data_IF_234941261549
#
_entry.id   IF_234941261549
#
_cell.length_a   1.000
_cell.length_b   1.000
_cell.length_c   1.000
_cell.angle_alpha   90.00
_cell.angle_beta   90.00
_cell.angle_gamma   90.00
#
_symmetry.space_group_name_H-M   'P 1'
#
loop_
_entity.id
_entity.type
_entity.pdbx_description
1 polymer ?
#
# COMPACT_ATOMS: atom_id res chain seq x y z
N UNK A 1 17.21 -16.13 -24.22
CA UNK A 1 16.70 -16.32 -23.31
C UNK A 1 17.42 -16.34 -21.81
N UNK A 2 18.79 -15.63 -21.25
CA UNK A 2 19.10 -15.02 -20.35
C UNK A 2 18.42 -13.84 -20.09
N UNK A 3 18.24 -12.86 -21.61
CA UNK A 3 17.45 -11.36 -20.76
C UNK A 3 16.67 -11.45 -20.14
N UNK A 4 15.33 -12.57 -20.82
CA UNK A 4 14.05 -12.88 -20.29
C UNK A 4 14.13 -13.09 -18.76
N UNK A 5 15.02 -13.77 -18.57
CA UNK A 5 15.50 -14.96 -16.92
C UNK A 5 15.31 -13.76 -16.20
N UNK A 6 16.11 -12.86 -16.47
CA UNK A 6 16.67 -11.66 -15.52
C UNK A 6 15.59 -10.38 -15.76
N UNK A 7 15.36 -9.80 -16.79
CA UNK A 7 14.22 -8.83 -16.88
C UNK A 7 12.89 -9.25 -16.16
N UNK A 8 12.43 -9.70 -16.48
CA UNK A 8 11.10 -10.68 -16.18
C UNK A 8 10.68 -10.46 -14.78
N UNK A 9 11.72 -10.96 -13.47
CA UNK A 9 11.90 -10.98 -12.10
C UNK A 9 11.76 -9.30 -11.44
N UNK A 10 13.05 -8.62 -11.95
CA UNK A 10 13.01 -7.49 -11.87
C UNK A 10 11.72 -6.04 -12.00
N UNK A 11 10.98 -6.66 -13.36
CA UNK A 11 9.45 -6.02 -13.47
C UNK A 11 8.42 -6.72 -12.93
N UNK A 12 8.86 -7.72 -12.00
CA UNK A 12 7.20 -8.11 -11.78
C UNK A 12 8.02 -7.45 -9.73
N UNK A 13 9.54 -8.01 -9.74
CA UNK A 13 10.16 -7.60 -7.79
C UNK A 13 9.90 -6.30 -8.18
N UNK A 14 10.50 -4.93 -8.82
CA UNK A 14 10.41 -3.98 -8.53
C UNK A 14 8.79 -3.34 -8.62
N UNK A 15 8.00 -3.58 -9.67
CA UNK A 15 6.33 -3.39 -9.67
C UNK A 15 5.79 -3.82 -8.37
N UNK A 16 6.30 -4.57 -7.81
CA UNK A 16 5.45 -5.05 -6.71
C UNK A 16 5.82 -4.01 -5.60
N UNK A 17 6.38 -3.01 -5.14
CA UNK A 17 6.25 -2.04 -4.04
C UNK A 17 5.31 -0.45 -4.52
N UNK A 18 4.89 -0.93 -6.34
CA UNK A 18 4.69 1.00 -7.03
C UNK A 18 2.79 0.57 -6.42
N UNK A 19 2.13 -0.43 -6.07
CA UNK A 19 0.95 -0.45 -5.32
C UNK A 19 1.13 0.10 -4.14
N UNK A 20 2.20 0.19 -3.26
CA UNK A 20 2.44 0.79 -1.76
C UNK A 20 2.78 1.99 -1.50
N UNK A 21 3.30 2.44 -3.06
CA UNK A 21 3.93 3.62 -2.97
C UNK A 21 2.23 4.76 -3.13
N UNK A 22 1.53 4.05 -4.41
CA UNK A 22 0.28 4.93 -4.50
C UNK A 22 -0.38 5.10 -3.48
N UNK A 23 -0.55 3.79 -2.62
CA UNK A 23 -2.18 4.30 -1.45
C UNK A 23 -1.56 3.90 -0.08
N UNK A 24 -1.45 5.10 0.41
CA UNK A 24 -0.78 5.08 1.77
C UNK A 24 -1.06 3.77 2.80
N UNK A 25 -0.03 2.97 3.13
CA UNK A 25 0.34 1.51 3.76
C UNK A 25 0.20 1.88 5.28
N UNK A 26 -0.87 2.70 5.81
CA UNK A 26 -0.92 2.64 7.41
C UNK A 26 0.45 2.58 8.12
N UNK A 27 0.67 1.34 9.46
CA UNK A 27 1.44 0.90 9.98
C UNK A 27 2.64 0.29 9.04
N UNK A 28 2.16 -0.30 7.96
CA UNK A 28 2.39 -1.60 7.15
C UNK A 28 2.74 -2.49 7.57
N UNK A 29 2.67 -3.41 9.13
CA UNK A 29 2.21 -4.66 9.26
C UNK A 29 1.55 -5.41 9.08
N UNK A 30 0.40 -4.56 8.45
CA UNK A 30 -1.23 -5.48 7.67
C UNK A 30 -1.21 -5.61 6.88
N UNK A 31 -0.03 -4.53 5.86
CA UNK A 31 -0.26 -4.70 4.56
C UNK A 31 1.11 -6.18 4.76
N UNK A 32 2.15 -5.94 5.42
CA UNK A 32 3.06 -7.02 5.11
C UNK A 32 2.57 -8.34 5.41
N UNK A 33 1.25 -8.76 6.23
CA UNK A 33 0.98 -10.03 6.80
C UNK A 33 -0.10 -10.01 5.32
N UNK A 34 -0.68 -9.42 4.51
CA UNK A 34 -1.02 -9.78 3.69
C UNK A 34 -0.62 -10.45 2.08
N UNK A 35 0.43 -9.77 2.33
CA UNK A 35 1.86 -9.74 0.89
C UNK A 35 1.94 -10.98 1.18
N UNK A 36 2.45 -11.36 2.80
CA UNK A 36 2.84 -13.11 2.95
C UNK A 36 1.68 -14.07 2.45
N UNK A 37 0.87 -14.03 2.83
CA UNK A 37 -0.24 -14.60 2.38
C UNK A 37 -0.70 -15.03 0.76
N UNK A 38 -0.86 -13.67 0.18
CA UNK A 38 -0.19 -14.25 -1.32
C UNK A 38 1.05 -14.99 -1.48
N UNK A 39 1.92 -14.38 -1.21
CA UNK A 39 3.33 -15.43 -1.48
C UNK A 39 3.11 -16.84 -0.96
N UNK A 40 2.54 -16.82 -0.15
CA UNK A 40 2.10 -18.36 0.33
C UNK A 40 1.09 -18.77 -0.08
N UNK A 41 -0.05 -18.23 -0.96
CA UNK A 41 -0.73 -19.01 -1.76
C UNK A 41 -0.13 -19.49 -3.02
N UNK A 42 0.90 -18.57 -3.83
CA UNK A 42 2.00 -18.53 -5.13
C UNK A 42 2.65 -20.41 -4.89
N UNK A 43 3.36 -20.31 -3.76
CA UNK A 43 3.74 -21.65 -3.14
C UNK A 43 2.86 -22.82 -3.31
N UNK A 44 1.93 -22.50 -2.63
CA UNK A 44 1.31 -23.66 -2.53
C UNK A 44 0.44 -24.00 -4.01
N UNK A 45 0.21 -23.42 -5.33
CA UNK A 45 0.16 -23.35 -6.60
C UNK A 45 1.48 -24.04 -6.94
N UNK A 46 2.60 -23.91 -6.71
CA UNK A 46 3.64 -24.61 -7.04
C UNK A 46 4.31 -25.73 -6.42
N UNK A 47 3.61 -26.10 -5.38
CA UNK A 47 3.64 -27.25 -4.74
C UNK A 47 2.96 -28.28 -5.58
N UNK A 48 1.66 -27.58 -6.03
CA UNK A 48 0.42 -28.70 -6.33
C UNK A 48 1.08 -29.01 -7.80
N UNK A 49 1.90 -28.46 -8.93
CA UNK A 49 2.54 -27.94 -9.75
C UNK A 49 3.21 -29.51 -10.28
N UNK A 50 4.01 -29.02 -8.65
CA UNK A 50 5.85 -30.08 -8.57
C UNK A 50 5.28 -31.16 -8.19
N UNK A 51 4.09 -31.75 -7.80
CA UNK A 51 3.44 -33.03 -7.46
C UNK A 51 4.05 -33.36 -5.57
N UNK A 52 4.12 -32.72 -4.61
CA UNK A 52 4.40 -32.59 -3.32
C UNK A 52 5.79 -33.28 -3.09
N UNK A 53 6.83 -32.15 -3.51
CA UNK A 53 8.29 -32.85 -2.93
C UNK A 53 8.27 -33.20 -1.34
N UNK A 54 9.22 -33.79 -1.17
CA UNK A 54 9.33 -33.96 0.73
C UNK A 54 10.02 -32.56 1.01
N UNK A 55 9.15 -32.34 1.98
CA UNK A 55 8.92 -30.69 3.13
C UNK A 55 10.30 -30.80 4.13
N UNK A 56 11.42 -30.01 4.10
CA UNK A 56 12.21 -30.11 4.85
C UNK A 56 12.67 -28.86 5.47
N UNK A 57 12.17 -28.79 7.44
CA UNK A 57 11.52 -28.11 8.12
C UNK A 57 13.28 -26.50 7.93
N UNK A 58 14.49 -27.28 8.31
CA UNK A 58 15.63 -26.31 7.55
C UNK A 58 15.36 -24.99 7.20
N UNK A 59 14.60 -25.11 6.00
CA UNK A 59 14.32 -24.69 5.14
C UNK A 59 13.58 -23.46 5.14
N UNK A 60 12.86 -23.66 5.98
CA UNK A 60 11.19 -22.56 6.82
C UNK A 60 12.26 -21.49 7.51
N UNK A 61 13.48 -21.68 7.99
CA UNK A 61 14.52 -20.62 8.55
C UNK A 61 14.73 -19.64 7.90
N UNK A 62 14.86 -20.26 6.42
CA UNK A 62 15.00 -18.93 5.48
C UNK A 62 13.91 -17.94 5.62
N UNK A 63 13.10 -18.79 5.28
CA UNK A 63 11.25 -17.64 5.35
C UNK A 63 11.44 -16.91 6.49
N UNK A 64 11.69 -17.18 7.91
CA UNK A 64 11.97 -16.12 8.86
C UNK A 64 12.77 -15.58 9.10
N UNK A 65 13.49 -15.44 8.11
CA UNK A 65 14.62 -14.44 7.42
C UNK A 65 14.14 -13.17 7.13
N UNK A 66 13.66 -14.02 5.92
CA UNK A 66 12.99 -12.87 4.83
C UNK A 66 11.85 -12.03 5.06
N UNK A 67 11.27 -12.69 6.53
CA UNK A 67 9.41 -12.30 7.20
C UNK A 67 10.08 -10.68 8.01
N UNK A 68 11.23 -11.45 8.88
CA UNK A 68 12.12 -10.35 9.57
C UNK A 68 12.40 -8.87 9.14
N UNK A 69 13.28 -9.88 7.99
CA UNK A 69 13.72 -8.87 6.87
C UNK A 69 12.84 -7.66 6.23
N UNK A 70 12.07 -8.30 6.03
CA UNK A 70 10.84 -7.18 5.00
C UNK A 70 9.98 -6.32 6.45
N UNK A 71 10.11 -7.09 7.02
CA UNK A 71 9.52 -5.90 8.29
C UNK A 71 10.50 -4.52 8.26
N UNK A 72 11.48 -4.87 8.37
CA UNK A 72 12.47 -3.85 9.08
C UNK A 72 12.62 -2.65 8.11
N UNK A 73 12.70 -3.23 6.77
CA UNK A 73 12.95 -3.06 5.66
C UNK A 73 11.54 -1.92 5.08
N UNK A 74 10.16 -2.17 5.36
CA UNK A 74 9.21 -1.22 5.50
C UNK A 74 9.65 -0.27 6.45
N UNK A 75 9.78 -0.47 7.65
CA UNK A 75 10.55 1.04 8.31
C UNK A 75 11.90 1.56 7.90
N UNK A 76 12.43 1.32 7.49
CA UNK A 76 13.92 1.77 6.68
C UNK A 76 13.26 2.64 5.85
N UNK A 77 11.90 2.13 5.03
CA UNK A 77 11.38 2.99 3.98
C UNK A 77 10.42 4.14 4.73
N UNK A 78 10.14 4.33 5.45
CA UNK A 78 9.55 5.27 6.44
C UNK A 78 10.42 5.89 6.66
N UNK A 79 11.39 6.28 7.18
CA UNK A 79 12.99 7.02 8.05
C UNK A 79 13.61 7.62 6.89
N UNK A 80 13.66 6.72 5.68
CA UNK A 80 15.19 7.10 4.75
C UNK A 80 14.23 7.72 3.43
N UNK A 81 13.04 7.28 3.14
CA UNK A 81 12.29 7.11 1.69
C UNK A 81 12.88 6.41 0.97
N UNK A 82 11.79 5.87 -0.19
CA UNK A 82 11.53 4.18 -1.04
C UNK A 82 12.95 4.43 -1.80
N UNK A 83 13.66 5.60 -2.09
CA UNK A 83 14.52 5.58 -3.29
C UNK A 83 16.21 4.77 -2.47
N UNK A 84 16.54 5.69 -1.60
CA UNK A 84 17.47 5.32 -0.41
C UNK A 84 17.58 3.97 0.18
N UNK A 85 16.52 3.31 0.39
CA UNK A 85 16.37 2.64 1.45
C UNK A 85 16.20 1.13 0.27
N UNK A 86 15.86 1.32 -1.49
CA UNK A 86 15.78 0.06 -1.93
C UNK A 86 17.10 0.06 -1.88
N UNK A 87 18.56 0.95 -2.56
CA UNK A 87 19.48 1.28 -2.76
C UNK A 87 20.19 0.62 -1.73
N UNK A 88 20.32 1.23 -0.59
CA UNK A 88 20.76 0.28 0.28
C UNK A 88 20.68 -1.52 0.78
N UNK A 89 19.73 -1.34 0.55
CA UNK A 89 19.02 -2.92 0.76
C UNK A 89 19.56 -3.92 -0.55
N UNK A 90 19.52 -3.53 -1.71
CA UNK A 90 20.24 -3.72 -2.82
C UNK A 90 21.62 -4.09 -2.40
N UNK A 91 22.46 -2.96 -2.17
CA UNK A 91 23.96 -3.20 -1.73
C UNK A 91 24.39 -4.07 -0.72
N UNK A 92 23.61 -3.91 0.14
CA UNK A 92 23.54 -4.95 1.36
C UNK A 92 23.38 -6.60 1.09
N UNK A 93 22.16 -6.74 0.20
CA UNK A 93 21.99 -8.06 -0.38
C UNK A 93 22.81 -8.46 -1.53
N UNK A 94 23.92 -7.67 -2.32
CA UNK A 94 24.68 -7.89 -3.14
C UNK A 94 26.14 -8.47 -2.41
N UNK A 95 26.54 -7.56 -1.70
CA UNK A 95 27.68 -7.94 -0.37
C UNK A 95 27.29 -9.14 0.36
N UNK A 96 26.21 -9.10 0.85
CA UNK A 96 26.18 -10.20 1.77
C UNK A 96 25.92 -11.91 0.89
N UNK A 97 25.24 -11.57 -0.48
CA UNK A 97 25.30 -12.37 -1.41
C UNK A 97 26.66 -13.21 -1.51
N UNK A 98 27.59 -11.64 -2.53
CA UNK A 98 29.14 -12.47 -2.64
C UNK A 98 30.07 -12.65 -0.83
N UNK A 99 29.67 -11.90 0.26
CA UNK A 99 30.12 -12.65 1.53
C UNK A 99 29.86 -14.10 1.76
N UNK A 100 28.65 -14.66 1.68
CA UNK A 100 27.82 -15.85 1.93
C UNK A 100 28.81 -17.00 0.91
N UNK A 101 28.93 -16.24 -0.40
CA UNK A 101 29.54 -17.15 -1.50
C UNK A 101 31.19 -17.52 -1.24
N UNK A 102 31.80 -16.09 -0.84
CA UNK A 102 33.24 -15.94 -0.11
C UNK A 102 33.71 -16.09 0.86
N UNK A 103 33.10 -16.26 2.10
CA UNK A 103 33.56 -16.26 3.43
C UNK A 103 32.93 -17.95 3.86
N UNK A 104 31.75 -18.19 2.95
CA UNK A 104 31.44 -19.95 2.95
C UNK A 104 30.90 -19.94 4.79
N UNK A 105 30.31 -19.41 5.33
CA UNK A 105 29.72 -19.89 6.33
C UNK A 105 28.40 -21.03 6.12
N UNK A 106 29.50 -22.00 6.50
CA UNK A 106 29.03 -23.59 6.16
C UNK A 106 30.17 -24.03 4.69
N UNK A 107 31.64 -23.57 5.32
CA UNK A 107 32.66 -24.58 4.35
C UNK A 107 32.58 -24.64 2.72
N UNK A 108 32.33 -23.74 1.86
CA UNK A 108 32.53 -23.55 0.56
C UNK A 108 33.80 -22.96 -0.13
N UNK A 109 35.09 -24.07 -0.90
CA UNK A 109 35.82 -23.07 -1.20
C UNK A 109 35.86 -22.56 -2.08
N UNK A 110 37.10 -20.96 -2.27
CA UNK A 110 37.05 -19.51 -2.88
C UNK A 110 38.08 -19.76 -4.01
N UNK A 111 37.85 -18.64 -4.73
CA UNK A 111 38.54 -17.91 -5.63
C UNK A 111 38.55 -16.38 -5.74
N UNK A 112 39.99 -15.97 -5.77
CA UNK A 112 40.38 -14.49 -5.37
C UNK A 112 39.94 -13.89 -6.39
N UNK A 113 40.15 -12.53 -6.32
CA UNK A 113 40.29 -10.92 -7.40
C UNK A 113 39.00 -10.17 -7.73
N UNK A 114 38.70 -8.88 -7.70
CA UNK A 114 39.48 -8.24 -7.38
C UNK A 114 38.54 -6.79 -7.10
N UNK A 115 38.54 -5.91 -6.69
CA UNK A 115 37.90 -4.82 -6.26
C UNK A 115 38.68 -3.45 -6.93
N UNK A 116 37.43 -3.09 -7.79
CA UNK A 116 37.44 -1.66 -8.45
C UNK A 116 36.57 -0.57 -8.06
N UNK A 117 37.12 0.31 -8.02
CA UNK A 117 36.46 1.56 -7.22
C UNK A 117 34.78 1.79 -8.07
N UNK A 118 34.70 3.05 -6.95
CA UNK A 118 33.87 4.09 -7.46
C UNK A 118 33.25 5.17 -6.34
N UNK A 119 33.90 6.17 -6.76
CA UNK A 119 33.35 7.49 -5.65
C UNK A 119 32.27 8.13 -5.99
N UNK A 120 31.73 9.20 -5.02
CA UNK A 120 31.16 10.22 -4.97
C UNK A 120 29.91 10.31 -5.42
N UNK A 121 28.90 10.91 -4.86
CA UNK A 121 27.94 11.68 -4.87
C UNK A 121 27.21 12.44 -3.98
N UNK A 122 27.42 12.97 -3.01
CA UNK A 122 26.82 13.69 -1.70
C UNK A 122 25.74 14.60 -2.39
N UNK A 123 24.57 14.58 -1.90
CA UNK A 123 23.72 15.40 -2.07
C UNK A 123 22.55 14.83 -1.03
N UNK A 124 22.23 16.08 0.08
CA UNK A 124 20.91 15.85 0.86
C UNK A 124 21.12 15.37 2.17
N UNK A 125 22.01 16.31 2.60
CA UNK A 125 22.33 16.32 4.12
C UNK A 125 21.39 17.43 4.85
N UNK A 126 20.34 16.94 5.35
CA UNK A 126 19.78 18.31 6.35
C UNK A 126 18.63 16.98 6.55
N UNK A 127 18.85 16.05 7.20
CA UNK A 127 17.76 15.11 8.18
C UNK A 127 18.42 14.17 8.99
N UNK A 128 18.10 14.77 10.66
CA UNK A 128 18.32 14.29 11.64
C UNK A 128 19.49 13.20 11.74
N UNK A 129 20.73 13.20 12.03
CA UNK A 129 22.37 12.19 11.81
C UNK A 129 21.61 11.29 12.84
N UNK A 130 21.16 11.33 14.21
CA UNK A 130 20.35 10.44 14.69
C UNK A 130 19.77 9.37 14.13
N UNK A 131 18.58 9.86 13.32
CA UNK A 131 17.80 8.74 12.51
C UNK A 131 18.15 8.11 11.52
N UNK A 132 19.26 9.00 10.50
CA UNK A 132 20.21 8.29 9.94
C UNK A 132 20.98 7.36 10.11
N UNK A 133 21.36 7.66 10.99
CA UNK A 133 22.24 6.45 11.78
C UNK A 133 21.72 5.27 12.24
N UNK A 134 20.43 5.27 12.38
CA UNK A 134 19.32 4.47 12.85
C UNK A 134 18.82 3.42 11.47
N UNK A 135 18.60 4.24 10.64
CA UNK A 135 18.08 4.10 9.06
C UNK A 135 18.96 3.18 8.45
N UNK A 136 20.54 3.40 8.54
CA UNK A 136 21.63 2.83 7.96
C UNK A 136 21.55 1.31 8.65
N UNK A 137 22.11 1.62 9.69
CA UNK A 137 22.56 0.42 10.64
C UNK A 137 20.81 -0.85 10.36
N UNK A 138 19.29 -0.29 10.69
CA UNK A 138 18.83 -0.95 10.63
C UNK A 138 18.41 -1.64 8.53
N UNK A 139 18.89 -1.09 7.77
CA UNK A 139 18.72 -1.50 6.48
C UNK A 139 20.28 -2.48 6.14
N UNK A 140 21.33 -2.68 6.80
CA UNK A 140 22.72 -3.31 6.97
C UNK A 140 21.88 -4.50 7.59
N UNK A 141 21.06 -4.18 8.63
CA UNK A 141 20.68 -5.24 9.44
C UNK A 141 19.32 -6.33 8.40
N UNK A 142 18.84 -5.18 7.61
CA UNK A 142 17.76 -6.05 7.16
C UNK A 142 18.25 -6.84 5.46
N UNK A 143 19.23 -6.15 4.88
CA UNK A 143 20.02 -7.01 3.91
C UNK A 143 20.69 -7.81 4.20
N UNK A 144 21.55 -7.96 5.61
CA UNK A 144 22.25 -9.41 5.89
C UNK A 144 21.31 -10.60 6.17
N UNK A 145 19.74 -10.35 6.76
CA UNK A 145 18.52 -11.29 6.67
C UNK A 145 18.14 -11.39 5.71
N UNK A 146 18.32 -10.74 4.54
CA UNK A 146 17.51 -11.31 3.10
C UNK A 146 18.78 -11.72 2.64
N UNK A 147 20.12 -11.50 2.82
CA UNK A 147 21.20 -12.74 1.66
C UNK A 147 21.20 -14.01 2.49
N UNK A 148 20.82 -14.10 3.48
CA UNK A 148 20.82 -15.57 4.26
C UNK A 148 19.86 -16.19 4.03
N UNK A 149 18.83 -15.71 3.34
CA UNK A 149 17.24 -16.96 2.69
C UNK A 149 17.23 -18.08 2.57
N UNK A 150 18.95 -18.02 1.17
CA UNK A 150 18.92 -19.20 0.63
C UNK A 150 19.85 -20.08 1.37
N UNK A 151 20.26 -19.38 2.07
CA UNK A 151 21.47 -20.13 2.68
C UNK A 151 21.21 -21.47 3.41
N UNK A 152 20.02 -22.00 4.16
CA UNK A 152 19.41 -22.88 4.33
C UNK A 152 19.46 -23.74 3.24
N UNK A 153 18.79 -23.14 1.97
CA UNK A 153 18.06 -24.23 1.21
C UNK A 153 19.80 -25.00 0.21
N UNK A 154 20.27 -24.16 -0.02
CA UNK A 154 21.65 -24.48 -0.75
C UNK A 154 22.24 -25.52 0.17
N UNK A 155 22.18 -24.81 1.76
CA UNK A 155 23.32 -25.70 2.40
C UNK A 155 22.66 -27.12 2.28
N UNK A 156 21.20 -27.69 2.26
CA UNK A 156 20.52 -29.47 1.80
C UNK A 156 20.77 -29.59 0.52
N UNK A 157 21.04 -28.66 -0.49
CA UNK A 157 21.22 -29.12 -1.92
C UNK A 157 22.94 -29.09 -1.70
N UNK A 158 24.10 -28.92 -1.21
CA UNK A 158 24.72 -29.51 -1.16
C UNK A 158 25.47 -30.40 0.14
N UNK A 159 25.07 -31.11 1.11
CA UNK A 159 24.85 -32.14 1.67
C UNK A 159 23.74 -33.12 1.67
N UNK A 160 23.74 -33.67 -0.03
CA UNK A 160 22.77 -34.95 -0.04
C UNK A 160 23.03 -35.77 0.86
N UNK A 161 24.00 -36.31 0.89
CA UNK A 161 24.55 -37.40 1.84
C UNK A 161 23.85 -37.56 3.12
N UNK A 162 23.40 -36.30 3.94
CA UNK A 162 23.01 -36.02 5.23
C UNK A 162 21.36 -36.22 5.10
N UNK A 163 20.99 -36.09 3.39
CA UNK A 163 19.28 -35.59 3.58
C UNK A 163 18.83 -36.39 2.67
N UNK A 164 18.26 -37.87 3.27
CA UNK A 164 17.67 -38.66 1.96
C UNK A 164 16.35 -38.02 1.26
N UNK A 165 16.64 -37.90 -0.33
CA UNK A 165 15.20 -37.12 -0.92
C UNK A 165 15.70 -35.61 -1.31
N UNK A 166 16.68 -35.42 -0.82
CA UNK A 166 17.36 -33.65 -1.04
C UNK A 166 17.37 -33.89 -2.72
N UNK A 167 16.63 -32.96 -3.60
CA UNK A 167 16.87 -32.62 -4.93
C UNK A 167 17.68 -31.26 -5.45
N UNK A 168 18.29 -31.31 -6.35
CA UNK A 168 18.97 -29.93 -6.59
C UNK A 168 18.82 -28.82 -6.98
N UNK A 169 17.08 -29.62 -7.61
CA UNK A 169 16.00 -28.34 -8.38
C UNK A 169 15.86 -27.30 -7.12
N UNK A 170 15.82 -26.12 -7.27
CA UNK A 170 15.78 -25.59 -6.39
C UNK A 170 14.10 -25.28 -6.01
N UNK A 171 13.43 -25.39 -6.78
CA UNK A 171 11.63 -25.31 -6.97
C UNK A 171 11.24 -26.19 -6.12
N UNK A 172 11.66 -27.10 -5.06
CA UNK A 172 10.94 -28.40 -4.56
C UNK A 172 11.28 -27.72 -2.90
N UNK A 173 12.49 -26.53 -2.37
CA UNK A 173 12.34 -25.93 -1.51
C UNK A 173 11.50 -24.77 -1.25
N UNK A 174 11.21 -24.26 -2.21
CA UNK A 174 10.14 -22.74 -2.22
C UNK A 174 8.66 -23.15 -1.32
N UNK A 175 8.36 -24.61 -1.60
CA UNK A 175 7.18 -24.08 -0.40
C UNK A 175 7.18 -24.33 1.31
N UNK A 176 8.12 -25.19 1.11
CA UNK A 176 9.35 -24.88 2.74
C UNK A 176 9.01 -23.56 3.18
N UNK A 177 9.77 -23.12 2.39
CA UNK A 177 10.29 -21.40 2.63
C UNK A 177 8.97 -20.53 2.64
N UNK A 178 8.08 -20.76 2.08
CA UNK A 178 7.02 -19.86 2.04
C UNK A 178 6.04 -20.11 3.42
N UNK A 179 6.53 -21.34 3.89
CA UNK A 179 5.35 -21.35 4.84
C UNK A 179 6.04 -21.11 6.47
N UNK A 180 7.51 -21.15 6.26
CA UNK A 180 7.86 -20.10 7.27
C UNK A 180 7.87 -18.85 7.10
N UNK A 181 7.79 -18.27 6.02
CA UNK A 181 7.03 -16.41 5.75
C UNK A 181 5.78 -16.27 6.56
N UNK A 182 4.76 -17.26 6.27
CA UNK A 182 3.28 -16.89 6.60
C UNK A 182 3.45 -17.20 8.41
N UNK A 183 4.20 -18.27 8.77
CA UNK A 183 4.07 -18.60 10.27
C UNK A 183 4.80 -17.30 10.92
N UNK A 184 6.06 -17.24 10.85
CA UNK A 184 6.71 -15.87 11.22
C UNK A 184 5.58 -14.36 11.10
N UNK A 185 4.75 -14.26 10.10
CA UNK A 185 4.49 -13.19 9.42
C UNK A 185 3.03 -13.18 10.60
N UNK A 186 2.31 -14.85 10.80
CA UNK A 186 0.84 -14.70 11.32
C UNK A 186 1.27 -14.22 13.25
N UNK A 187 3.16 -14.59 13.46
CA UNK A 187 3.02 -14.11 15.08
C UNK A 187 3.78 -13.09 14.93
N UNK A 188 3.98 -12.41 14.15
CA UNK A 188 4.29 -10.77 14.20
C UNK A 188 2.81 -10.19 14.39
N UNK A 189 2.15 -10.28 13.33
CA UNK A 189 0.36 -9.67 13.23
C UNK A 189 -0.12 -10.10 14.31
N UNK A 190 -0.27 -11.06 14.96
CA UNK A 190 -0.73 -11.52 16.48
C UNK A 190 -0.34 -10.96 17.74
N UNK A 191 1.07 -10.78 17.47
CA UNK A 191 1.54 -9.56 18.66
C UNK A 191 1.26 -8.11 18.43
N UNK A 192 1.26 -7.86 16.53
CA UNK A 192 0.47 -6.37 16.58
C UNK A 192 -0.80 -6.05 17.06
N UNK A 193 -1.64 -6.97 17.03
CA UNK A 193 -3.39 -6.80 17.00
C UNK A 193 -3.25 -7.03 18.67
N UNK A 194 -2.66 -7.94 19.63
CA UNK A 194 -2.35 -7.61 21.13
C UNK A 194 -2.05 -6.67 21.37
N UNK A 195 -1.15 -5.49 21.27
CA UNK A 195 -0.46 -4.48 21.44
C UNK A 195 -1.82 -3.12 20.81
N UNK A 196 -2.28 -3.38 19.58
CA UNK A 196 -3.32 -2.38 18.92
C UNK A 196 -4.18 -2.82 19.42
N UNK A 197 -4.94 -3.77 20.77
CA UNK A 197 -5.96 -4.06 21.06
C UNK A 197 -7.05 -4.25 19.93
N UNK A 198 -7.00 -4.79 18.82
CA UNK A 198 -7.21 -5.26 18.19
C UNK A 198 -7.75 -3.98 17.22
N UNK A 199 -7.84 -3.00 17.11
CA UNK A 199 -7.76 -1.89 16.22
C UNK A 199 -6.05 -1.76 15.36
N UNK A 200 -6.19 -2.44 14.70
CA UNK A 200 -5.02 -2.26 13.38
C UNK A 200 -5.34 -0.83 12.62
N UNK A 201 -4.51 0.00 12.22
CA UNK A 201 -4.52 1.04 11.58
C UNK A 201 -4.52 0.63 10.31
N UNK A 202 -5.49 0.45 8.98
CA UNK A 202 -6.30 0.45 7.85
C UNK A 202 -6.23 1.48 7.58
N UNK A 203 -5.20 2.30 6.31
CA UNK A 203 -5.38 3.36 6.04
C UNK A 203 -6.44 3.53 5.19
N UNK A 204 -7.45 4.07 5.86
CA UNK A 204 -8.65 4.59 4.83
C UNK A 204 -8.34 6.03 4.63
N UNK A 205 -8.45 6.44 3.12
CA UNK A 205 -8.19 7.73 2.79
C UNK A 205 -9.07 8.85 2.96
N UNK A 206 -8.11 9.10 3.84
CA UNK A 206 -8.78 10.87 4.46
C UNK A 206 -9.02 11.25 3.33
N UNK A 207 -10.03 12.95 3.42
CA UNK A 207 -9.96 14.12 2.79
C UNK A 207 -9.06 14.70 3.21
N UNK A 208 -8.22 15.50 2.22
CA UNK A 208 -7.09 16.05 2.77
C UNK A 208 -8.33 18.12 2.93
N UNK A 209 -7.49 18.40 3.30
CA UNK A 209 -8.40 20.03 3.60
C UNK A 209 -8.33 20.69 2.33
N UNK A 210 -7.35 20.66 1.66
CA UNK A 210 -7.51 21.11 0.02
C UNK A 210 -8.74 20.15 -0.77
N UNK A 211 -9.08 18.99 -0.96
CA UNK A 211 -10.07 17.73 -1.27
C UNK A 211 -11.45 17.95 -0.76
N UNK A 212 -11.36 18.31 0.68
CA UNK A 212 -12.30 18.78 1.21
C UNK A 212 -13.18 19.82 1.12
N UNK A 213 -12.63 20.96 0.07
CA UNK A 213 -13.35 21.99 -0.51
C UNK A 213 -14.08 21.49 -1.92
N UNK A 214 -13.69 20.39 -2.63
CA UNK A 214 -14.64 20.02 -3.51
C UNK A 214 -15.90 19.30 -3.04
N UNK A 215 -17.42 19.69 -3.61
CA UNK A 215 -18.52 18.94 -3.40
C UNK A 215 -18.41 17.23 -3.80
N UNK A 216 -17.56 17.18 -5.20
CA UNK A 216 -17.99 15.64 -5.66
C UNK A 216 -17.20 14.77 -4.86
N UNK A 217 -16.33 14.94 -3.36
CA UNK A 217 -15.72 14.26 -2.60
C UNK A 217 -17.51 13.39 -1.15
N UNK A 218 -18.09 14.09 -1.44
CA UNK A 218 -19.06 13.63 -0.65
C UNK A 218 -20.62 13.05 -1.54
N UNK A 219 -21.22 12.08 -0.63
CA UNK A 219 -22.22 11.16 -1.38
C UNK A 219 -23.27 11.35 -0.36
N UNK A 220 -24.27 11.13 -1.37
CA UNK A 220 -25.39 11.06 -0.80
C UNK A 220 -25.91 9.47 -0.07
N UNK A 221 -26.20 9.22 1.82
CA UNK A 221 -26.11 8.02 1.94
C UNK A 221 -27.42 7.45 1.87
N UNK A 222 -27.75 7.42 0.69
CA UNK A 222 -28.98 6.55 -0.07
C UNK A 222 -28.38 5.87 -1.41
N UNK A 223 -29.00 4.73 -1.44
CA UNK A 223 -29.45 4.46 -3.04
C UNK A 223 -29.04 5.25 -4.11
N UNK A 224 -28.55 5.13 -4.80
CA UNK A 224 -28.19 6.23 -6.17
C UNK A 224 -29.35 6.07 -6.99
N UNK A 225 -29.78 7.10 -7.59
CA UNK A 225 -30.53 7.27 -8.12
C UNK A 225 -30.28 7.68 -9.72
N UNK A 226 -29.05 8.23 -9.71
CA UNK A 226 -28.41 8.83 -11.15
C UNK A 226 -27.48 7.69 -11.34
N UNK A 227 -26.75 7.48 -10.65
CA UNK A 227 -25.69 6.30 -10.93
C UNK A 227 -26.42 5.32 -12.20
N UNK A 228 -27.04 4.77 -11.85
CA UNK A 228 -28.16 3.66 -12.68
C UNK A 228 -28.10 3.97 -14.12
N UNK A 229 -28.81 5.56 -14.49
CA UNK A 229 -28.88 6.40 -15.50
C UNK A 229 -28.37 6.96 -16.06
N UNK A 230 -26.44 7.37 -15.59
CA UNK A 230 -25.59 7.48 -16.19
C UNK A 230 -24.93 6.63 -17.66
N UNK A 231 -24.63 6.96 -19.03
CA UNK A 231 -24.35 6.64 -20.18
C UNK A 231 -23.54 5.04 -19.72
N UNK A 232 -23.03 4.37 -20.58
CA UNK A 232 -22.00 2.51 -19.87
C UNK A 232 -20.77 3.88 -20.29
N UNK A 233 -20.32 4.95 -21.22
CA UNK A 233 -18.88 5.01 -21.50
C UNK A 233 -18.57 5.98 -20.15
N UNK A 234 -19.31 6.77 -19.20
CA UNK A 234 -19.16 7.30 -18.10
C UNK A 234 -18.87 6.34 -17.06
N UNK A 235 -20.19 5.32 -16.76
CA UNK A 235 -19.58 3.89 -15.72
C UNK A 235 -18.49 2.78 -16.41
N UNK A 236 -18.02 2.88 -17.28
CA UNK A 236 -16.65 2.14 -17.19
C UNK A 236 -15.73 2.84 -16.81
N UNK A 237 -15.43 4.52 -17.14
CA UNK A 237 -14.58 4.92 -16.26
C UNK A 237 -14.55 5.48 -14.52
N UNK A 238 -15.93 4.72 -14.00
CA UNK A 238 -16.09 5.04 -13.00
C UNK A 238 -15.21 3.68 -12.06
N UNK A 239 -14.56 4.00 -10.71
CA UNK A 239 -13.95 2.78 -10.07
C UNK A 239 -15.23 2.38 -8.93
N UNK A 240 -15.74 1.21 -9.24
CA UNK A 240 -16.94 0.71 -8.71
C UNK A 240 -16.61 0.39 -7.23
N UNK A 241 -15.41 0.74 -6.38
CA UNK A 241 -15.43 0.63 -5.30
C UNK A 241 -15.04 2.01 -4.42
N UNK A 242 -15.35 3.12 -5.09
CA UNK A 242 -15.50 4.30 -5.00
C UNK A 242 -16.19 5.43 -5.31
N UNK A 243 -16.82 4.69 -6.15
CA UNK A 243 -18.18 5.78 -6.69
C UNK A 243 -19.24 4.87 -6.81
N UNK A 244 -20.34 4.20 -5.94
CA UNK A 244 -21.04 3.75 -5.79
C UNK A 244 -22.43 4.36 -5.26
N UNK A 245 -22.27 5.92 -4.80
CA UNK A 245 -23.03 6.62 -4.74
C UNK A 245 -23.15 7.85 -5.01
N UNK A 246 -24.38 8.31 -5.44
CA UNK A 246 -24.70 9.44 -5.72
C UNK A 246 -23.82 10.75 -5.29
N UNK A 247 -23.15 11.88 -6.12
CA UNK A 247 -22.52 12.44 -5.45
C UNK A 247 -22.93 13.51 -5.30
N UNK A 248 -22.97 15.26 -4.54
CA UNK A 248 -23.82 15.91 -3.65
C UNK A 248 -23.37 17.68 -4.81
N UNK A 249 -22.75 16.82 -5.85
CA UNK A 249 -22.12 18.16 -6.73
C UNK A 249 -22.83 18.22 -7.82
N UNK A 250 -23.64 16.84 -8.25
CA UNK A 250 -24.94 16.19 -9.16
C UNK A 250 -26.10 17.01 -8.65
N UNK A 251 -26.65 17.52 -7.91
CA UNK A 251 -27.75 18.09 -6.95
C UNK A 251 -28.24 18.95 -7.39
N UNK A 252 -29.29 19.19 -8.62
CA UNK A 252 -29.47 20.13 -9.27
C UNK A 252 -31.30 19.99 -8.48
N UNK A 253 -31.37 21.84 -8.58
CA UNK A 253 -32.73 22.28 -7.96
C UNK A 253 -33.71 22.06 -8.70
N UNK A 254 -34.76 21.04 -8.76
CA UNK A 254 -36.09 20.70 -9.29
C UNK A 254 -36.61 22.24 -9.68
N UNK A 255 -36.67 22.75 -10.59
CA UNK A 255 -37.06 24.06 -11.04
C UNK A 255 -36.24 24.53 -12.06
N UNK A 256 -35.59 24.74 -12.21
CA UNK A 256 -34.28 25.19 -13.37
C UNK A 256 -34.57 23.86 -14.56
N UNK A 257 -35.51 23.67 -15.06
CA UNK A 257 -35.72 23.61 -16.23
C UNK A 257 -37.07 24.48 -16.86
N UNK A 258 -35.85 25.59 -17.57
CA UNK A 258 -36.75 26.21 -18.14
C UNK A 258 -36.65 25.26 -19.71
N UNK A 259 -37.91 25.53 -19.78
CA UNK A 259 -38.36 24.98 -21.47
C UNK A 259 -37.39 24.94 -22.57
N UNK A 260 -37.25 24.04 -23.02
CA UNK A 260 -36.54 23.28 -24.11
C UNK A 260 -35.84 24.39 -25.44
N UNK A 261 -35.60 25.62 -25.35
CA UNK A 261 -35.33 26.44 -26.31
C UNK A 261 -34.07 27.57 -26.11
N UNK A 262 -33.46 27.13 -24.49
CA UNK A 262 -32.40 27.97 -24.45
C UNK A 262 -31.26 27.35 -23.40
N UNK A 263 -30.40 26.88 -24.01
CA UNK A 263 -29.08 26.30 -23.91
C UNK A 263 -28.04 27.54 -23.44
N UNK A 264 -28.39 28.26 -22.38
CA UNK A 264 -26.90 28.98 -22.35
C UNK A 264 -26.02 27.88 -20.91
N UNK A 265 -24.87 28.40 -22.13
CA UNK A 265 -23.90 27.80 -21.12
C UNK A 265 -23.51 29.12 -20.88
N UNK A 266 -23.50 28.47 -19.16
CA UNK A 266 -22.62 29.49 -18.59
C UNK A 266 -21.18 28.63 -18.32
N UNK A 267 -20.34 29.00 -18.94
CA UNK A 267 -18.40 28.74 -18.91
C UNK A 267 -17.95 28.86 -17.73
N UNK A 268 -17.22 27.76 -17.06
CA UNK A 268 -16.37 27.43 -15.87
C UNK A 268 -16.40 28.08 -14.47
N UNK A 269 -17.52 28.25 -14.15
CA UNK A 269 -17.49 28.05 -12.29
C UNK A 269 -18.39 27.16 -12.01
N UNK A 270 -17.93 26.31 -11.16
CA UNK A 270 -18.68 25.21 -10.40
C UNK A 270 -19.81 25.79 -9.36
N UNK A 271 -20.65 26.76 -9.58
CA UNK A 271 -21.61 26.92 -8.71
C UNK A 271 -22.79 25.85 -8.69
N UNK A 272 -22.75 24.57 -8.73
CA UNK A 272 -23.77 23.78 -8.61
C UNK A 272 -24.65 23.89 -7.49
N UNK A 273 -25.86 23.66 -7.28
CA UNK A 273 -26.86 24.48 -6.92
C UNK A 273 -27.34 24.05 -5.89
N UNK A 274 -27.09 23.44 -4.82
CA UNK A 274 -27.94 22.57 -3.76
C UNK A 274 -26.85 22.92 -2.28
N UNK A 275 -25.84 22.97 -2.14
CA UNK A 275 -25.09 23.02 -1.04
C UNK A 275 -23.39 23.94 -0.99
N UNK A 276 -23.81 24.78 -0.20
CA UNK A 276 -22.55 25.28 0.28
C UNK A 276 -21.58 24.64 1.15
N UNK A 277 -19.87 25.13 0.96
CA UNK A 277 -18.73 24.36 1.44
C UNK A 277 -18.23 25.98 2.22
N UNK A 278 -18.08 25.46 3.97
CA UNK A 278 -17.55 26.40 4.54
C UNK A 278 -16.18 26.15 5.00
N UNK A 279 -15.51 26.55 5.38
CA UNK A 279 -13.88 26.22 6.01
C UNK A 279 -14.41 27.16 7.54
N UNK A 280 -13.59 26.49 8.45
CA UNK A 280 -13.88 27.23 9.79
C UNK A 280 -12.62 26.74 10.51
N UNK A 281 -11.99 27.58 11.36
CA UNK A 281 -10.69 27.12 12.34
C UNK A 281 -9.11 26.93 11.47
N UNK A 282 -8.78 27.88 10.44
CA UNK A 282 -8.04 27.79 9.62
C UNK A 282 -8.16 26.51 8.69
N UNK A 283 -9.18 25.89 8.42
CA UNK A 283 -9.46 24.93 8.05
C UNK A 283 -9.73 23.34 8.51
N UNK A 284 -9.38 23.72 9.69
CA UNK A 284 -9.60 22.57 10.92
C UNK A 284 -11.63 21.75 10.89
N UNK A 285 -12.22 22.61 10.40
CA UNK A 285 -13.28 22.05 10.90
C UNK A 285 -13.72 22.96 8.65
N UNK A 286 -14.90 21.64 8.46
CA UNK A 286 -15.40 22.04 7.14
C UNK A 286 -17.49 21.69 7.57
N UNK A 287 -17.80 22.62 7.45
CA UNK A 287 -19.22 22.46 6.97
C UNK A 287 -19.44 22.42 5.91
N UNK A 288 -20.56 22.28 5.25
CA UNK A 288 -21.35 21.46 4.39
C UNK A 288 -22.96 22.13 4.71
N UNK A 289 -23.54 23.02 3.81
CA UNK A 289 -25.03 23.41 4.60
C UNK A 289 -25.45 23.10 3.10
N UNK A 290 -26.78 22.40 3.33
CA UNK A 290 -27.94 22.66 2.48
C UNK A 290 -28.42 23.84 2.01
N UNK A 291 -28.91 24.88 0.79
CA UNK A 291 -29.13 25.51 0.34
C UNK A 291 -30.88 25.33 0.49
N UNK A 292 -30.85 24.38 -0.14
CA UNK A 292 -32.54 23.41 -0.71
C UNK A 292 -33.28 23.48 0.95
N UNK A 293 -32.57 22.92 1.85
CA UNK A 293 -33.11 22.82 3.20
C UNK A 293 -32.53 23.39 4.41
N UNK A 294 -32.74 24.23 4.81
CA UNK A 294 -32.16 25.82 5.49
C UNK A 294 -32.19 24.88 6.72
N UNK A 295 -31.39 24.97 7.72
CA UNK A 295 -30.84 23.97 8.72
C UNK A 295 -30.50 22.91 8.71
N UNK A 296 -30.13 22.25 7.83
CA UNK A 296 -29.64 21.01 7.26
C UNK A 296 -27.93 21.48 7.28
N UNK A 297 -26.97 20.87 7.86
CA UNK A 297 -25.65 21.23 7.73
C UNK A 297 -25.15 19.73 8.16
N UNK A 298 -23.76 19.14 7.62
CA UNK A 298 -23.00 18.45 7.82
C UNK A 298 -21.69 18.88 7.87
N UNK A 299 -21.18 18.65 9.24
CA UNK A 299 -19.19 19.19 9.25
C UNK A 299 -18.44 17.80 9.36
N UNK A 300 -17.23 17.75 8.85
CA UNK A 300 -16.17 16.73 9.65
C UNK A 300 -14.86 17.63 10.20
N UNK A 301 -14.09 17.34 10.35
CA UNK A 301 -12.79 17.37 10.95
C UNK A 301 -11.36 16.69 9.76
N UNK A 302 -10.99 17.80 8.86
CA UNK A 302 -10.22 17.04 7.95
C UNK A 302 -8.86 16.30 8.35
N UNK A 303 -8.81 15.72 7.94
CA UNK A 303 -7.60 14.32 8.32
C UNK A 303 -7.91 13.38 9.20
N UNK A 304 -9.68 13.69 10.06
CA UNK A 304 -9.85 12.44 10.85
C UNK A 304 -11.00 12.04 10.83
N UNK A 305 -11.17 10.90 11.60
CA UNK A 305 -12.82 9.88 11.48
C UNK A 305 -14.14 10.84 11.92
N UNK A 306 -14.04 12.02 12.43
CA UNK A 306 -14.74 12.90 13.30
C UNK A 306 -15.80 13.73 12.15
N UNK A 307 -17.03 13.03 11.81
CA UNK A 307 -17.87 14.16 11.67
C UNK A 307 -19.19 13.60 11.90
N UNK A 308 -20.18 14.36 11.35
CA UNK A 308 -21.72 14.46 11.76
C UNK A 308 -22.31 15.45 10.85
N UNK A 309 -23.98 14.97 11.28
CA UNK A 309 -24.90 15.93 10.57
C UNK A 309 -25.78 16.08 11.48
N UNK A 310 -26.52 17.77 11.26
CA UNK A 310 -27.52 17.91 11.87
C UNK A 310 -28.57 18.51 11.24
N UNK A 311 -29.59 18.64 11.53
CA UNK A 311 -31.15 19.29 10.82
C UNK A 311 -31.34 19.71 11.93
N UNK A 312 -31.94 21.40 11.86
CA UNK A 312 -32.31 22.21 13.26
C UNK A 312 -32.96 23.26 11.85
N UNK A 313 -33.71 22.95 11.95
CA UNK A 313 -35.22 23.46 10.81
C UNK A 313 -36.52 23.83 10.85
N UNK A 314 -37.36 24.51 10.19
CA UNK A 314 -38.83 24.23 10.86
C UNK A 314 -39.62 23.04 9.28
N UNK A 315 -38.84 22.54 8.88
CA UNK A 315 -39.33 21.29 7.99
C UNK A 315 -39.88 22.00 6.58
N UNK A 316 -39.27 23.03 5.86
CA UNK A 316 -39.90 23.86 5.15
C UNK A 316 -38.75 23.80 4.10
N UNK A 317 -38.91 23.61 2.57
CA UNK A 317 -37.92 23.41 1.57
C UNK A 317 -37.94 25.15 1.03
N UNK A 318 -36.45 25.84 0.73
CA UNK A 318 -36.38 27.08 0.02
C UNK A 318 -36.71 26.92 -1.10
N UNK A 319 -37.91 27.06 -1.61
CA UNK A 319 -38.08 27.42 -2.68
C UNK A 319 -37.76 28.99 -3.75
N UNK A 320 -37.45 29.87 -2.48
CA UNK A 320 -36.88 30.71 -3.49
C UNK A 320 -35.28 30.68 -3.77
N UNK A 321 -34.66 29.55 -3.66
CA UNK A 321 -33.12 28.96 -4.13
C UNK A 321 -32.86 29.54 -5.43
N UNK A 322 -34.09 29.31 -6.39
CA UNK A 322 -33.59 29.89 -7.95
C UNK A 322 -33.22 31.65 -7.85
N UNK A 323 -33.83 32.57 -6.87
CA UNK A 323 -33.53 34.17 -7.06
C UNK A 323 -32.13 34.24 -5.83
N UNK A 324 -32.09 33.37 -5.20
CA UNK A 324 -30.70 33.56 -4.16
C UNK A 324 -29.17 33.28 -5.36
N UNK A 325 -29.36 32.64 -6.24
CA UNK A 325 -28.04 32.15 -7.38
C UNK A 325 -28.26 33.13 -8.46
#
# INVERSE_FOLDING_TARGET
>A
MLICVFCIPVLFFGSSLVPAAKYPVGDGVSFQFFLCVGVWITGAIVNLIVKNPPFFPLVMIGGMLWATGNILFIYVISIDGLDLSILLWSTTNKFMGWASGHFGWFDVSGILLTVSELTDSQRLLTVNMKKRIIGCSLAIVAGTLFGLVFTPSTYIQNHQDKYPGAIKNGLNYIFAMYTGILLTSSVYYGIYLIFKRNRPYICIERLTATESGKLSNYFHFCEPIHLPKKGLIHRSALDKSLHFLDTIDEDIPKGMFINSEFHIYISDTSIMLGWSVQFERGSGLVQIRSLKWPGMAFFHIPETNRYGSLYCGVGEENKDLAFML
#
